data_IF_078416042990
#
_entry.id   IF_078416042990
#
_cell.length_a   1.000
_cell.length_b   1.000
_cell.length_c   1.000
_cell.angle_alpha   90.00
_cell.angle_beta   90.00
_cell.angle_gamma   90.00
#
_symmetry.space_group_name_H-M   'P 1'
#
loop_
_entity.id
_entity.type
_entity.pdbx_description
1 polymer ?
#
# COMPACT_ATOMS: atom_id res chain seq x y z
N UNK A 1 -11.13 -15.95 20.55
CA UNK A 1 -12.33 -16.29 18.89
C UNK A 1 -13.11 -15.03 19.29
N UNK A 2 -12.91 -13.92 18.35
CA UNK A 2 -14.26 -12.66 18.76
C UNK A 2 -15.52 -13.69 18.24
N UNK A 3 -16.33 -13.78 19.24
CA UNK A 3 -17.75 -14.80 19.41
C UNK A 3 -19.07 -13.72 19.15
N UNK A 4 -18.94 -12.33 18.55
CA UNK A 4 -20.02 -11.66 18.35
C UNK A 4 -19.99 -11.21 16.74
N UNK A 5 -20.78 -10.91 15.98
CA UNK A 5 -21.13 -10.43 14.79
C UNK A 5 -21.73 -9.33 15.02
N UNK A 6 -20.19 -8.29 15.49
CA UNK A 6 -20.74 -7.34 16.04
C UNK A 6 -21.33 -5.86 13.77
N UNK A 7 -22.04 -6.25 14.30
CA UNK A 7 -23.08 -5.58 12.99
C UNK A 7 -22.68 -4.04 12.70
N UNK A 8 -21.73 -3.67 12.14
CA UNK A 8 -20.63 -2.49 12.36
C UNK A 8 -21.62 -1.26 11.44
N UNK A 9 -22.39 -1.75 10.80
CA UNK A 9 -23.47 -0.94 9.66
C UNK A 9 -24.01 -0.69 10.66
N UNK A 10 -25.37 -1.85 10.46
CA UNK A 10 -26.88 -1.02 10.80
C UNK A 10 -26.69 -0.75 12.90
N UNK A 11 -27.53 0.40 12.96
CA UNK A 11 -27.50 0.65 14.32
C UNK A 11 -26.93 1.38 14.99
N UNK A 12 -25.35 1.45 13.99
CA UNK A 12 -24.30 2.31 14.24
C UNK A 12 -25.05 3.61 14.74
N UNK A 13 -24.69 4.66 15.57
CA UNK A 13 -24.15 6.02 15.83
C UNK A 13 -23.24 6.10 14.88
N UNK A 14 -23.47 7.15 13.62
CA UNK A 14 -22.49 7.67 13.56
C UNK A 14 -21.69 9.34 13.83
N UNK A 15 -19.95 9.38 13.93
CA UNK A 15 -19.68 10.56 14.54
C UNK A 15 -19.90 11.60 13.08
N UNK A 16 -19.32 12.79 13.28
CA UNK A 16 -19.32 13.50 11.85
C UNK A 16 -17.90 13.22 11.78
N UNK A 17 -16.92 12.65 11.77
CA UNK A 17 -15.58 12.56 11.56
C UNK A 17 -16.27 11.17 10.45
N UNK A 18 -17.09 10.26 10.68
CA UNK A 18 -17.24 9.23 10.07
C UNK A 18 -17.75 9.59 8.93
N UNK A 19 -19.05 10.55 8.74
CA UNK A 19 -19.69 10.79 8.14
C UNK A 19 -18.69 11.89 7.21
N UNK A 20 -18.11 12.44 7.26
CA UNK A 20 -16.99 13.03 6.78
C UNK A 20 -16.06 12.59 5.43
N UNK A 21 -15.51 11.59 6.48
CA UNK A 21 -15.01 9.82 5.45
C UNK A 21 -15.82 9.36 4.47
N UNK A 22 -16.90 8.79 5.18
CA UNK A 22 -17.73 8.36 4.02
C UNK A 22 -18.54 9.44 3.03
N UNK A 23 -18.60 10.77 3.19
CA UNK A 23 -19.01 11.15 2.19
C UNK A 23 -17.21 11.35 1.21
N UNK A 24 -16.60 11.70 1.67
CA UNK A 24 -15.26 11.65 1.07
C UNK A 24 -14.89 10.71 0.31
N UNK A 25 -14.78 9.18 0.43
CA UNK A 25 -14.62 8.10 -0.21
C UNK A 25 -15.89 8.34 -1.40
N UNK A 26 -17.28 8.21 -0.79
CA UNK A 26 -18.30 8.57 -2.05
C UNK A 26 -17.67 9.44 -3.12
N UNK A 27 -17.23 10.38 -2.65
CA UNK A 27 -17.06 12.11 -3.98
C UNK A 27 -16.06 11.52 -4.60
N UNK A 28 -14.95 10.87 -4.58
CA UNK A 28 -13.78 10.11 -4.89
C UNK A 28 -14.23 8.73 -6.17
N UNK A 29 -14.98 8.41 -5.83
CA UNK A 29 -16.00 7.09 -6.19
C UNK A 29 -16.05 7.50 -7.55
N UNK A 30 -17.12 8.76 -7.37
CA UNK A 30 -18.03 9.35 -8.44
C UNK A 30 -17.24 9.89 -9.47
N UNK A 31 -16.17 10.70 -8.65
CA UNK A 31 -15.32 11.63 -9.39
C UNK A 31 -14.75 10.38 -10.76
N UNK A 32 -14.14 9.24 -9.81
CA UNK A 32 -13.56 8.46 -10.65
C UNK A 32 -14.46 7.80 -12.17
N UNK A 33 -15.66 7.67 -12.12
CA UNK A 33 -16.42 7.51 -12.96
C UNK A 33 -16.63 8.03 -14.37
N UNK A 34 -16.09 9.53 -14.15
CA UNK A 34 -16.31 10.16 -15.07
C UNK A 34 -14.63 10.18 -16.13
N UNK A 35 -13.83 9.77 -15.66
CA UNK A 35 -12.28 9.27 -16.16
C UNK A 35 -12.47 8.90 -17.20
N UNK A 36 -13.70 8.18 -18.02
CA UNK A 36 -13.22 7.57 -19.57
C UNK A 36 -13.64 8.81 -20.24
N UNK A 37 -14.06 9.95 -20.05
CA UNK A 37 -14.86 10.96 -20.67
C UNK A 37 -13.93 12.10 -20.66
N UNK A 38 -12.61 12.08 -19.62
CA UNK A 38 -11.35 12.72 -19.81
C UNK A 38 -10.46 12.61 -20.07
N UNK A 39 -9.95 10.78 -20.55
CA UNK A 39 -9.07 10.63 -20.60
C UNK A 39 -8.38 11.09 -21.59
N UNK A 40 -6.85 11.14 -20.80
CA UNK A 40 -5.89 11.42 -22.13
C UNK A 40 -4.82 10.31 -21.75
N UNK A 41 -3.68 10.00 -22.80
CA UNK A 41 -2.50 9.36 -22.22
C UNK A 41 -1.39 10.02 -21.55
N UNK A 42 -1.41 11.31 -21.48
CA UNK A 42 -0.37 11.98 -20.50
C UNK A 42 -0.81 11.88 -19.15
N UNK A 43 -2.28 11.75 -19.18
CA UNK A 43 -2.81 11.77 -17.09
C UNK A 43 -2.94 10.01 -16.92
N UNK A 44 -3.07 9.55 -17.82
CA UNK A 44 -3.10 8.54 -17.29
C UNK A 44 -1.49 7.64 -17.02
N UNK A 45 -0.29 8.22 -18.19
CA UNK A 45 0.87 7.80 -17.31
C UNK A 45 1.56 8.85 -16.50
N UNK A 46 1.24 9.67 -15.54
CA UNK A 46 1.32 10.36 -14.58
C UNK A 46 0.42 9.59 -13.36
N UNK A 47 -0.75 9.50 -13.69
CA UNK A 47 -1.22 8.28 -12.35
C UNK A 47 -0.87 7.01 -12.70
N UNK A 48 -0.52 6.15 -13.11
CA UNK A 48 0.60 5.03 -13.18
C UNK A 48 2.05 5.50 -12.50
N UNK A 49 2.48 6.54 -12.75
CA UNK A 49 3.92 6.99 -12.14
C UNK A 49 3.57 7.34 -10.42
N UNK A 50 2.26 7.70 -10.25
CA UNK A 50 2.04 7.99 -9.11
C UNK A 50 1.10 7.47 -8.37
N UNK A 51 0.91 6.39 -8.63
CA UNK A 51 0.64 4.90 -7.75
C UNK A 51 2.19 4.28 -7.96
N UNK A 52 2.84 4.27 -8.68
CA UNK A 52 4.62 3.69 -8.56
C UNK A 52 5.57 4.50 -7.42
N UNK A 53 4.97 5.99 -7.80
CA UNK A 53 5.80 6.70 -6.67
C UNK A 53 5.41 6.63 -5.45
N UNK A 54 3.92 7.03 -5.34
CA UNK A 54 3.53 6.81 -3.60
C UNK A 54 3.74 5.39 -3.32
N UNK A 55 2.90 5.04 -3.94
CA UNK A 55 2.43 2.98 -3.44
C UNK A 55 3.56 2.27 -3.16
N UNK A 56 4.56 2.07 -3.94
CA UNK A 56 5.56 1.29 -4.22
C UNK A 56 6.76 2.05 -2.69
N UNK A 57 7.14 3.30 -3.71
CA UNK A 57 8.00 3.65 -1.90
C UNK A 57 7.76 4.59 -0.94
N UNK A 58 6.64 5.26 -1.21
CA UNK A 58 5.78 5.72 0.01
C UNK A 58 5.15 4.84 1.09
N UNK A 59 4.25 4.23 0.44
CA UNK A 59 3.68 3.35 1.62
C UNK A 59 3.97 1.80 1.82
N UNK A 60 4.35 0.91 0.33
CA UNK A 60 4.73 -0.01 0.58
C UNK A 60 6.13 -0.20 1.25
N UNK A 61 7.36 0.51 0.83
CA UNK A 61 8.70 0.59 1.36
C UNK A 61 9.14 1.02 2.70
N UNK A 62 8.51 2.46 2.57
CA UNK A 62 8.44 3.23 3.87
C UNK A 62 7.54 3.16 4.49
N UNK A 63 6.38 3.67 4.61
CA UNK A 63 5.65 3.53 5.95
C UNK A 63 5.50 2.59 6.41
N UNK A 64 5.11 1.37 5.60
CA UNK A 64 4.77 -0.62 6.27
C UNK A 64 6.47 -0.74 6.61
N UNK A 65 7.46 -1.34 5.32
CA UNK A 65 8.43 -1.85 5.65
C UNK A 65 9.64 -1.46 6.25
N UNK A 66 9.49 -0.36 5.80
CA UNK A 66 10.84 0.34 6.64
C UNK A 66 10.82 1.17 8.41
N UNK A 67 9.11 1.71 8.20
CA UNK A 67 9.18 3.05 9.21
C UNK A 67 8.91 2.02 10.34
N UNK A 68 7.23 1.13 10.12
CA UNK A 68 6.34 0.56 11.01
C UNK A 68 7.37 -1.07 11.58
N UNK A 69 7.70 -1.76 10.18
CA UNK A 69 8.09 -2.93 10.75
C UNK A 69 9.77 -3.03 11.21
N UNK A 70 10.87 -1.94 10.63
CA UNK A 70 12.01 -1.62 10.67
C UNK A 70 12.53 -2.58 9.97
N UNK A 71 12.09 -3.34 9.13
CA UNK A 71 12.54 -4.53 8.12
C UNK A 71 13.77 -4.20 7.95
N UNK A 72 14.71 -2.98 7.52
CA UNK A 72 15.99 -2.81 7.18
C UNK A 72 15.91 -0.70 7.65
N UNK A 73 17.57 -0.62 7.38
CA UNK A 73 17.82 0.98 7.79
C UNK A 73 17.72 1.53 6.14
N UNK A 74 17.73 2.57 6.23
CA UNK A 74 18.12 3.94 5.35
C UNK A 74 18.71 4.95 6.02
N UNK A 75 19.37 5.87 5.04
CA UNK A 75 20.09 6.84 5.22
C UNK A 75 18.82 8.00 5.80
N UNK A 76 18.90 8.70 6.39
CA UNK A 76 17.76 9.93 7.22
C UNK A 76 17.42 10.70 6.01
N UNK A 77 18.20 10.98 5.01
CA UNK A 77 17.77 11.76 4.17
C UNK A 77 16.71 10.76 2.97
N UNK A 78 17.06 9.60 2.95
CA UNK A 78 16.28 8.86 1.80
C UNK A 78 14.98 8.44 2.88
N UNK A 79 15.29 8.14 4.09
CA UNK A 79 13.82 7.89 4.51
C UNK A 79 12.66 9.04 4.64
N UNK A 80 13.52 10.25 4.96
CA UNK A 80 12.47 11.37 5.03
C UNK A 80 11.96 11.47 3.43
N UNK A 81 12.54 11.54 2.08
CA UNK A 81 12.26 11.66 0.65
C UNK A 81 11.06 10.37 1.01
N UNK A 82 11.49 9.06 1.33
CA UNK A 82 10.13 8.52 1.24
C UNK A 82 9.11 8.72 2.11
N UNK A 83 9.75 8.57 3.04
CA UNK A 83 7.82 8.78 3.85
C UNK A 83 6.96 10.22 3.05
N UNK A 84 7.81 11.44 3.04
CA UNK A 84 7.41 12.64 2.56
C UNK A 84 6.58 11.94 1.24
N UNK A 85 7.09 11.32 0.65
CA UNK A 85 6.02 10.89 -1.03
C UNK A 85 4.79 9.92 -0.15
N UNK A 86 5.00 9.41 0.83
CA UNK A 86 3.99 8.49 1.01
C UNK A 86 3.01 9.38 2.21
N UNK A 87 3.07 10.64 2.18
CA UNK A 87 2.26 12.03 3.06
C UNK A 87 1.39 12.06 1.74
N UNK A 88 2.06 12.36 0.72
CA UNK A 88 1.52 12.73 -0.68
C UNK A 88 0.89 12.27 -1.75
N UNK A 89 0.65 10.88 -0.93
CA UNK A 89 -0.04 9.41 -1.62
C UNK A 89 -1.33 10.06 -0.84
N UNK A 90 -1.64 10.67 0.00
CA UNK A 90 -2.91 10.61 0.66
C UNK A 90 -3.45 12.22 -0.05
N UNK A 91 -2.76 12.84 -0.16
CA UNK A 91 -2.85 14.59 -0.54
C UNK A 91 -3.90 14.59 -1.55
N UNK A 92 -4.75 14.73 -1.40
CA UNK A 92 -5.97 15.11 -2.63
C UNK A 92 -6.14 16.73 -2.48
N UNK A 93 -5.03 17.25 -2.05
CA UNK A 93 -5.29 18.40 -1.47
C UNK A 93 -4.18 18.77 -3.14
N UNK A 94 -5.12 19.78 -3.93
CA UNK A 94 -4.43 20.95 -4.96
C UNK A 94 -3.44 22.12 -3.92
N UNK A 95 -2.08 22.22 -4.20
CA UNK A 95 -1.63 22.95 -4.34
C UNK A 95 -2.22 24.79 -4.90
N UNK A 96 -3.05 25.76 -3.85
CA UNK A 96 -2.60 26.49 -4.32
C UNK A 96 -1.13 27.06 -4.59
N UNK A 97 -0.58 27.62 -5.37
CA UNK A 97 0.27 28.19 -5.98
C UNK A 97 1.15 29.45 -4.82
N UNK A 98 1.40 28.86 -3.39
CA UNK A 98 2.48 29.20 -2.63
C UNK A 98 3.84 28.54 -3.03
N UNK A 99 4.08 29.06 -4.15
CA UNK A 99 5.69 29.02 -4.31
C UNK A 99 6.56 28.08 -3.27
N UNK A 100 6.95 26.83 -3.61
CA UNK A 100 8.42 26.48 -3.58
C UNK A 100 8.42 24.68 -4.11
N UNK A 101 9.02 24.68 -5.53
CA UNK A 101 9.99 23.32 -5.94
C UNK A 101 9.75 22.76 -6.79
N UNK A 102 9.41 23.22 -8.16
CA UNK A 102 10.18 22.48 -9.66
C UNK A 102 9.05 21.26 -9.33
N UNK A 103 7.47 21.59 -10.26
CA UNK A 103 7.05 20.70 -11.32
C UNK A 103 6.52 21.72 -12.00
N UNK A 104 6.70 21.55 -13.41
CA UNK A 104 6.19 22.55 -14.67
C UNK A 104 4.70 22.41 -14.56
N UNK A 105 3.98 23.46 -13.78
CA UNK A 105 2.26 23.50 -13.86
C UNK A 105 2.00 24.56 -14.31
N UNK A 106 1.09 24.41 -15.39
CA UNK A 106 0.63 25.88 -16.12
C UNK A 106 -0.79 26.71 -15.98
N UNK A 107 -1.00 26.12 -14.62
CA UNK A 107 -2.17 27.12 -13.47
C UNK A 107 -3.12 26.50 -13.91
N UNK A 108 -3.19 25.80 -15.12
CA UNK A 108 -4.82 24.77 -15.46
C UNK A 108 -5.64 23.42 -14.46
N UNK A 109 -6.35 23.71 -13.90
CA UNK A 109 -7.10 22.83 -13.32
C UNK A 109 -8.11 22.52 -14.03
N UNK A 110 -7.30 21.90 -15.32
CA UNK A 110 -8.68 21.37 -16.16
C UNK A 110 -9.46 20.40 -15.48
N UNK A 111 -10.98 20.43 -15.85
CA UNK A 111 -11.83 19.06 -14.92
C UNK A 111 -11.19 17.73 -15.09
N UNK A 112 -11.01 17.43 -16.53
CA UNK A 112 -9.92 16.33 -16.84
C UNK A 112 -8.94 15.88 -15.84
N UNK A 113 -8.31 16.99 -15.24
CA UNK A 113 -6.53 15.97 -14.66
C UNK A 113 -7.14 15.95 -13.61
N UNK A 114 -8.13 16.88 -12.49
CA UNK A 114 -9.46 16.32 -11.20
C UNK A 114 -9.83 15.10 -11.25
N UNK A 115 -10.71 14.79 -12.34
CA UNK A 115 -11.32 13.48 -12.80
C UNK A 115 -10.19 12.12 -12.56
N UNK A 116 -9.24 12.27 -13.45
CA UNK A 116 -8.34 11.31 -13.69
C UNK A 116 -7.26 11.49 -12.04
N UNK A 117 -7.28 12.58 -11.91
CA UNK A 117 -6.51 12.40 -10.01
C UNK A 117 -7.54 11.32 -9.02
N UNK A 118 -8.77 11.47 -9.51
CA UNK A 118 -10.10 10.41 -8.70
C UNK A 118 -9.56 9.53 -8.79
N UNK A 119 -9.54 8.89 -9.93
CA UNK A 119 -9.48 7.61 -10.28
C UNK A 119 -8.01 6.99 -9.95
N UNK A 120 -7.14 7.16 -10.00
CA UNK A 120 -5.56 7.28 -9.52
C UNK A 120 -5.80 7.07 -8.15
N UNK A 121 -6.52 7.66 -7.37
CA UNK A 121 -6.71 7.87 -5.54
C UNK A 121 -7.63 6.95 -5.58
N UNK A 122 -8.52 6.66 -6.01
CA UNK A 122 -9.48 5.40 -5.94
C UNK A 122 -8.58 3.72 -5.62
N UNK A 123 -8.08 3.86 -7.09
CA UNK A 123 -7.10 2.80 -7.54
C UNK A 123 -6.02 2.20 -6.35
N UNK A 124 -5.31 3.17 -5.70
CA UNK A 124 -4.53 3.47 -5.05
C UNK A 124 -5.30 3.06 -3.57
N UNK A 125 -6.17 3.33 -2.54
CA UNK A 125 -7.29 3.15 -2.09
C UNK A 125 -8.12 1.69 -1.93
N UNK A 126 -8.04 1.66 -3.26
CA UNK A 126 -8.69 -0.09 -3.54
C UNK A 126 -7.34 -0.82 -3.44
N UNK A 127 -6.44 -1.36 -3.76
CA UNK A 127 -5.05 -1.66 -3.31
C UNK A 127 -4.62 -1.74 -2.21
N UNK A 128 -4.62 -0.58 -0.84
CA UNK A 128 -4.42 -0.89 0.29
C UNK A 128 -5.28 -1.63 1.02
N UNK A 129 -6.57 -1.07 0.81
CA UNK A 129 -8.19 -1.86 1.25
C UNK A 129 -7.98 -3.28 1.18
N UNK A 130 -7.40 -3.72 -0.31
CA UNK A 130 -7.79 -5.23 -0.70
C UNK A 130 -6.24 -5.60 0.29
N UNK A 131 -5.42 -5.35 1.15
CA UNK A 131 -4.69 -6.31 1.84
C UNK A 131 -5.49 -6.42 3.11
N UNK A 132 -6.31 -5.68 3.59
CA UNK A 132 -6.68 -6.09 4.90
C UNK A 132 -8.85 -6.73 4.39
N UNK A 133 -8.63 -6.48 3.34
CA UNK A 133 -9.91 -7.42 2.93
C UNK A 133 -10.15 -8.43 2.38
N UNK A 134 -9.37 -8.88 0.75
CA UNK A 134 -9.25 -9.85 0.25
C UNK A 134 -8.47 -10.76 0.95
N UNK A 135 -7.20 -10.09 1.27
CA UNK A 135 -6.00 -11.12 1.91
C UNK A 135 -6.49 -12.07 3.14
N UNK A 136 -7.61 -11.39 3.31
CA UNK A 136 -8.26 -11.79 4.86
C UNK A 136 -9.29 -12.98 4.51
N UNK A 137 -9.65 -12.97 2.95
CA UNK A 137 -11.08 -14.07 2.89
C UNK A 137 -10.60 -14.75 1.64
N UNK A 138 -9.90 -14.53 0.70
CA UNK A 138 -9.15 -15.49 -0.19
C UNK A 138 -7.97 -15.79 -0.56
N UNK A 139 -7.77 -16.86 -0.97
CA UNK A 139 -5.97 -17.41 -1.03
C UNK A 139 -5.13 -18.35 -0.25
N UNK A 140 -4.65 -18.31 0.18
CA UNK A 140 -3.81 -19.41 0.58
C UNK A 140 -2.94 -19.19 2.08
N UNK A 141 -3.10 -20.44 3.03
CA UNK A 141 -1.82 -19.81 4.15
C UNK A 141 -0.65 -21.46 3.93
N UNK A 142 0.48 -20.59 4.15
CA UNK A 142 2.00 -21.02 4.13
C UNK A 142 2.24 -21.04 5.89
N UNK A 143 1.65 -20.37 6.36
CA UNK A 143 2.33 -20.16 7.66
C UNK A 143 1.29 -20.29 8.76
N UNK A 144 1.74 -20.81 10.15
CA UNK A 144 0.21 -20.81 10.95
C UNK A 144 0.85 -19.11 12.00
N UNK A 145 -0.48 -18.90 11.56
CA UNK A 145 -0.37 -17.22 12.63
C UNK A 145 -1.30 -17.08 13.30
N UNK A 146 -2.16 -18.16 13.60
CA UNK A 146 -3.89 -17.95 14.25
C UNK A 146 -4.58 -17.11 13.88
N UNK A 147 -4.90 -16.56 12.53
CA UNK A 147 -5.19 -15.80 12.00
C UNK A 147 -6.04 -15.69 10.79
N UNK A 148 -7.11 -14.91 9.99
CA UNK A 148 -7.45 -15.40 8.60
C UNK A 148 -6.30 -14.84 7.41
N UNK A 149 -5.30 -14.52 8.18
CA UNK A 149 -4.27 -13.13 6.85
C UNK A 149 -4.12 -14.84 5.85
N UNK A 150 -4.08 -14.28 4.83
CA UNK A 150 -3.82 -15.18 3.34
C UNK A 150 -3.01 -14.58 2.27
N UNK A 151 -2.36 -15.54 1.83
CA UNK A 151 -1.13 -15.18 0.64
C UNK A 151 -2.23 -15.42 -0.71
N UNK A 152 -1.93 -13.78 -1.14
CA UNK A 152 -3.00 -13.72 -2.27
C UNK A 152 -2.07 -13.02 -4.03
N UNK A 153 -1.71 -13.46 -4.77
CA UNK A 153 -0.97 -13.13 -6.03
C UNK A 153 -1.40 -11.92 -7.03
N UNK A 154 -2.77 -11.78 -6.98
CA UNK A 154 -3.36 -10.49 -7.64
C UNK A 154 -3.00 -9.32 -6.97
N UNK A 155 -3.53 -9.77 -5.62
CA UNK A 155 -3.21 -8.39 -4.73
C UNK A 155 -1.94 -8.06 -4.52
N UNK A 156 -0.55 -8.72 -4.35
CA UNK A 156 0.25 -8.72 -4.06
C UNK A 156 1.03 -8.02 -6.04
N UNK A 157 0.26 -8.17 -6.79
CA UNK A 157 0.98 -7.80 -8.59
C UNK A 157 -0.06 -5.81 -8.12
N UNK A 158 -0.68 -5.98 -7.53
CA UNK A 158 -0.95 -4.57 -7.29
C UNK A 158 -0.80 -3.41 -6.33
N UNK A 159 -0.58 -4.61 -4.98
CA UNK A 159 0.07 -4.03 -4.06
C UNK A 159 1.94 -3.59 -3.84
N UNK A 160 2.47 -4.08 -5.08
CA UNK A 160 3.75 -3.87 -5.04
C UNK A 160 4.38 -5.28 -4.22
N UNK A 161 3.60 -6.31 -4.07
CA UNK A 161 4.18 -7.47 -2.62
C UNK A 161 2.93 -7.41 -1.16
N UNK A 162 2.78 -6.67 -1.45
CA UNK A 162 1.89 -6.43 0.00
C UNK A 162 0.42 -7.53 0.45
N UNK A 163 0.12 -8.10 -0.96
CA UNK A 163 -0.81 -9.33 -0.89
C UNK A 163 -0.38 -10.42 -0.57
N UNK A 164 0.89 -10.83 -0.10
CA UNK A 164 1.56 -11.79 0.57
C UNK A 164 1.62 -11.61 2.08
N UNK A 165 0.43 -11.79 2.27
CA UNK A 165 -0.22 -11.49 3.77
C UNK A 165 0.21 -12.28 4.61
N UNK A 166 -0.27 -13.34 4.83
CA UNK A 166 0.58 -14.83 5.53
C UNK A 166 1.41 -14.77 5.95
N UNK A 167 2.55 -14.64 4.91
CA UNK A 167 4.27 -14.64 5.01
C UNK A 167 4.29 -13.47 5.80
N UNK A 168 3.58 -12.38 5.67
CA UNK A 168 3.64 -11.04 6.45
C UNK A 168 3.63 -10.87 7.68
N UNK A 169 2.18 -11.51 7.69
CA UNK A 169 1.57 -12.09 9.69
C UNK A 169 2.77 -12.85 9.85
N UNK A 170 3.13 -13.59 9.56
CA UNK A 170 4.44 -14.78 10.04
C UNK A 170 5.43 -14.21 10.68
N UNK A 171 6.03 -13.39 9.90
CA UNK A 171 7.25 -12.54 9.18
C UNK A 171 7.25 -11.02 9.76
N UNK A 172 6.51 -10.91 9.93
CA UNK A 172 6.21 -8.94 10.42
C UNK A 172 7.94 -7.80 9.85
N UNK A 173 8.46 -8.48 10.89
CA UNK A 173 9.53 -7.73 10.64
C UNK A 173 10.78 -8.21 9.17
N UNK A 174 10.74 -9.03 8.39
CA UNK A 174 11.05 -9.56 7.37
C UNK A 174 11.23 -8.06 6.17
N UNK A 175 11.16 -7.70 5.64
CA UNK A 175 12.04 -7.38 4.17
C UNK A 175 11.55 -7.45 3.23
N UNK A 176 10.89 -8.67 3.12
CA UNK A 176 10.67 -9.30 1.78
C UNK A 176 9.46 -10.31 2.35
N UNK A 177 8.40 -10.47 1.65
CA UNK A 177 6.79 -10.79 2.07
C UNK A 177 6.60 -11.86 1.38
N UNK A 178 7.28 -12.11 -0.20
CA UNK A 178 6.97 -12.86 -0.98
C UNK A 178 8.19 -14.23 -0.69
N UNK A 179 7.90 -15.15 -0.08
CA UNK A 179 9.00 -15.92 0.74
C UNK A 179 9.19 -17.18 -0.34
N UNK A 180 8.42 -17.72 -1.19
CA UNK A 180 8.65 -18.66 -2.21
C UNK A 180 9.01 -18.02 -3.49
N UNK A 181 9.44 -19.04 -4.33
CA UNK A 181 10.12 -18.95 -5.35
C UNK A 181 9.45 -17.84 -6.55
N UNK A 182 8.30 -18.11 -6.19
CA UNK A 182 6.71 -17.93 -7.79
C UNK A 182 6.50 -16.71 -7.13
N UNK A 183 6.40 -16.25 -5.86
CA UNK A 183 5.95 -14.84 -5.03
C UNK A 183 6.37 -13.92 -5.35
N UNK A 184 6.50 -12.86 -6.94
CA UNK A 184 6.56 -12.24 -6.91
C UNK A 184 6.35 -10.98 -6.28
N UNK A 185 7.63 -10.56 -5.31
CA UNK A 185 7.49 -9.26 -4.62
C UNK A 185 8.47 -7.84 -4.77
N UNK A 186 7.59 -7.14 -5.73
CA UNK A 186 8.09 -5.90 -6.14
C UNK A 186 9.04 -5.20 -5.64
N UNK A 187 8.81 -4.87 -4.15
CA UNK A 187 9.30 -3.74 -3.02
C UNK A 187 10.42 -4.70 -2.88
N UNK A 188 10.39 -5.99 -2.45
CA UNK A 188 11.42 -6.44 -2.29
C UNK A 188 12.66 -6.08 -3.14
N UNK A 189 12.33 -6.62 -4.71
CA UNK A 189 13.30 -6.36 -5.29
C UNK A 189 13.61 -4.57 -5.28
N UNK A 190 13.13 -3.85 -4.91
CA UNK A 190 13.32 -2.13 -5.05
C UNK A 190 14.32 -2.20 -3.55
N UNK A 191 14.42 -3.12 -2.63
CA UNK A 191 14.82 -3.32 -1.11
C UNK A 191 16.36 -3.15 -1.59
N UNK A 192 16.36 -5.04 -2.04
CA UNK A 192 17.40 -5.57 -3.07
C UNK A 192 18.49 -4.72 -3.92
N UNK A 193 17.58 -3.39 -4.71
CA UNK A 193 18.60 -2.40 -5.74
C UNK A 193 18.93 -1.67 -4.46
N UNK A 194 18.29 -0.79 -3.63
CA UNK A 194 19.01 -0.32 -2.27
C UNK A 194 19.91 -0.94 -1.70
N UNK A 195 19.75 -1.82 -1.32
CA UNK A 195 20.82 -3.08 -0.87
C UNK A 195 21.74 -2.67 -1.62
N UNK A 196 22.21 -3.06 -3.09
CA UNK A 196 22.95 -3.47 -3.44
C UNK A 196 23.70 -2.14 -3.53
N UNK A 197 23.31 -1.15 -3.72
CA UNK A 197 23.84 0.75 -3.78
C UNK A 197 24.09 1.03 -2.73
N UNK A 198 24.25 -0.24 -1.66
CA UNK A 198 24.84 0.45 0.06
C UNK A 198 24.28 1.53 0.63
N UNK A 199 21.95 1.48 0.15
CA UNK A 199 21.56 2.73 0.90
C UNK A 199 20.70 1.87 1.79
N UNK A 200 20.16 0.70 1.63
CA UNK A 200 19.58 -0.04 2.40
C UNK A 200 20.45 -1.06 3.52
N UNK A 201 20.41 -1.06 4.57
CA UNK A 201 21.39 -1.84 5.17
C UNK A 201 20.73 -2.72 6.21
N UNK A 202 20.79 -3.33 7.13
CA UNK A 202 20.71 -4.31 8.50
C UNK A 202 19.49 -4.98 7.62
N UNK A 203 19.27 -5.32 6.48
CA UNK A 203 17.94 -5.90 5.96
C UNK A 203 17.47 -7.20 6.42
N UNK A 204 16.89 -7.28 6.81
CA UNK A 204 16.15 -8.78 7.91
C UNK A 204 15.43 -9.80 7.31
N UNK A 205 15.45 -11.26 7.19
CA UNK A 205 14.45 -12.08 6.58
C UNK A 205 14.26 -12.98 7.80
N UNK A 206 13.26 -13.98 7.68
CA UNK A 206 13.18 -14.98 8.59
C UNK A 206 14.10 -15.99 8.43
N UNK A 207 14.33 -16.54 9.53
CA UNK A 207 15.58 -17.88 9.98
C UNK A 207 14.83 -19.00 9.64
N UNK A 208 15.97 -19.79 9.26
CA UNK A 208 15.12 -21.46 9.16
C UNK A 208 14.40 -21.72 10.48
N UNK A 209 15.04 -21.43 11.94
CA UNK A 209 14.31 -21.62 13.16
C UNK A 209 12.87 -20.96 13.56
N UNK A 210 12.67 -19.77 12.91
CA UNK A 210 11.54 -18.45 12.78
C UNK A 210 10.51 -19.64 11.70
N UNK A 211 10.86 -19.84 10.60
CA UNK A 211 10.38 -20.52 9.67
C UNK A 211 9.23 -21.44 10.42
N UNK A 212 10.30 -22.77 10.48
CA UNK A 212 9.78 -23.90 11.27
C UNK A 212 9.01 -24.07 12.56
N UNK A 213 9.16 -22.54 13.55
CA UNK A 213 8.14 -22.35 14.37
C UNK A 213 6.84 -21.72 14.11
N UNK A 214 6.92 -21.23 12.67
CA UNK A 214 5.40 -20.90 11.86
C UNK A 214 5.07 -21.62 10.89
N UNK A 215 5.45 -23.01 10.74
CA UNK A 215 5.16 -23.84 9.87
C UNK A 215 3.56 -25.07 10.98
N UNK A 216 3.26 -25.29 9.98
CA UNK A 216 1.71 -25.98 10.84
C UNK A 216 2.39 -27.26 11.21
N UNK A 217 3.26 -27.74 10.98
CA UNK A 217 3.70 -28.79 11.59
C UNK A 217 4.05 -29.06 13.08
N UNK A 218 4.61 -27.40 13.17
CA UNK A 218 5.31 -26.76 14.61
C UNK A 218 3.63 -26.59 15.66
N UNK A 219 2.80 -26.63 15.16
CA UNK A 219 1.66 -26.57 15.88
C UNK A 219 0.54 -27.45 16.38
N UNK A 220 1.07 -28.91 16.13
CA UNK A 220 0.50 -30.42 15.64
C UNK A 220 1.31 -30.44 17.24
#
# INVERSE_FOLDING_TARGET
MVTRKRNLFWGRKWRTPDIGSGIFVFCVHLLALFAPFTFTWHAFFVGCGKIVLCGLFGITLSYHRNLAHQSFKLPKWLEYIFAYIGVLAIQIHTLPPTGSGLVIWDGSIDSGYMIEKGASTMFSYHGTFFVNSACHIWGYQTWDTGDLSKNNWWVALITFGEGWHNNHHAFENSARHGLDRWEIDICWYAIRFLEAVGLATNVKLPTKAQKLKKSFAASE
#
